data_IF_806934789200
#
_entry.id   IF_806934789200
#
_cell.length_a   1.000
_cell.length_b   1.000
_cell.length_c   1.000
_cell.angle_alpha   90.00
_cell.angle_beta   90.00
_cell.angle_gamma   90.00
#
_symmetry.space_group_name_H-M   'P 1'
#
loop_
_entity.id
_entity.type
_entity.pdbx_description
1 polymer ?
#
# COMPACT_ATOMS: atom_id res chain seq x y z
N UNK A 1 -8.78 3.72 -0.70
CA UNK A 1 -8.48 1.88 -0.01
C UNK A 1 -9.18 2.19 1.03
N UNK A 2 -10.46 1.77 0.74
CA UNK A 2 -11.55 1.28 1.76
C UNK A 2 -11.87 2.67 2.57
N UNK A 3 -12.04 3.42 1.74
CA UNK A 3 -12.94 5.31 2.22
C UNK A 3 -14.16 5.09 2.67
N UNK A 4 -15.13 4.43 2.13
CA UNK A 4 -16.63 3.89 2.34
C UNK A 4 -17.07 3.06 3.17
N UNK A 5 -15.80 2.14 3.66
CA UNK A 5 -15.85 0.87 4.87
C UNK A 5 -15.71 1.94 5.82
N UNK A 6 -14.46 2.95 6.24
CA UNK A 6 -13.83 3.46 7.14
C UNK A 6 -14.79 4.78 7.30
N UNK A 7 -15.07 5.58 6.62
CA UNK A 7 -15.95 6.39 7.06
C UNK A 7 -17.40 6.06 7.97
N UNK A 8 -18.46 4.82 7.51
CA UNK A 8 -19.56 4.29 7.92
C UNK A 8 -18.90 3.77 9.49
N UNK A 9 -17.84 3.09 9.38
CA UNK A 9 -17.39 2.41 10.90
C UNK A 9 -17.07 3.69 11.90
N UNK A 10 -16.49 4.37 11.53
CA UNK A 10 -16.12 5.82 11.97
C UNK A 10 -17.23 6.45 12.95
N UNK A 11 -18.40 6.38 12.06
CA UNK A 11 -20.04 6.55 12.56
C UNK A 11 -20.64 5.95 13.49
N UNK A 12 -20.12 4.93 13.21
CA UNK A 12 -20.70 3.59 14.52
C UNK A 12 -20.09 3.92 15.58
N UNK A 13 -18.67 3.96 15.86
CA UNK A 13 -17.86 4.36 17.07
C UNK A 13 -18.05 5.77 17.09
N UNK A 14 -18.41 6.88 16.79
CA UNK A 14 -18.57 8.10 17.19
C UNK A 14 -19.80 7.74 17.84
N UNK A 15 -20.55 7.48 17.51
CA UNK A 15 -22.24 7.24 18.56
C UNK A 15 -22.04 6.29 19.19
N UNK A 16 -21.45 5.44 19.16
CA UNK A 16 -21.28 4.40 20.53
C UNK A 16 -20.00 5.39 21.69
N UNK A 17 -19.31 6.09 21.48
CA UNK A 17 -18.62 7.00 22.42
C UNK A 17 -19.69 8.00 22.78
N UNK A 18 -20.62 8.36 21.97
CA UNK A 18 -21.58 9.67 22.86
C UNK A 18 -22.14 8.73 24.13
N UNK A 19 -22.86 7.73 23.88
CA UNK A 19 -23.33 6.69 25.21
C UNK A 19 -22.79 6.81 26.09
N UNK A 20 -22.84 7.63 27.21
CA UNK A 20 -22.20 7.18 28.39
C UNK A 20 -21.90 5.62 29.51
N UNK A 21 -22.77 5.11 29.10
CA UNK A 21 -23.12 4.04 29.25
C UNK A 21 -23.44 2.76 28.04
N UNK A 22 -22.96 1.81 28.13
CA UNK A 22 -22.33 0.69 27.02
C UNK A 22 -23.87 -0.61 27.65
N UNK A 23 -25.62 0.26 27.10
CA UNK A 23 -25.93 -0.88 27.48
C UNK A 23 -26.22 -2.12 26.19
N UNK A 24 -27.02 -3.94 26.23
CA UNK A 24 -27.19 -4.99 25.45
C UNK A 24 -27.47 -4.23 24.12
N UNK A 25 -28.64 -3.00 24.14
CA UNK A 25 -29.16 -2.77 23.25
C UNK A 25 -28.67 -2.02 22.18
N UNK A 26 -27.93 -1.08 22.52
CA UNK A 26 -26.75 0.26 21.65
C UNK A 26 -25.30 -1.07 21.87
N UNK A 27 -25.15 -1.89 22.07
CA UNK A 27 -24.33 -3.00 21.35
C UNK A 27 -24.74 -3.71 20.07
N UNK A 28 -26.38 -4.24 20.36
CA UNK A 28 -26.61 -4.88 19.37
C UNK A 28 -27.34 -3.87 18.08
N UNK A 29 -27.56 -2.45 18.15
CA UNK A 29 -27.75 -1.57 17.50
C UNK A 29 -26.15 -1.30 16.97
N UNK A 30 -25.09 -0.77 17.41
CA UNK A 30 -23.54 -1.26 16.77
C UNK A 30 -23.55 -1.93 16.06
N UNK A 31 -24.00 -3.31 16.55
CA UNK A 31 -23.25 -4.84 15.47
C UNK A 31 -24.34 -4.77 14.66
N UNK A 32 -25.54 -4.31 14.56
CA UNK A 32 -26.58 -4.07 13.22
C UNK A 32 -25.89 -3.06 12.11
N UNK A 33 -25.63 -2.02 12.51
CA UNK A 33 -24.73 -1.01 11.46
C UNK A 33 -23.31 -1.59 10.82
N UNK A 34 -22.80 -2.12 11.95
CA UNK A 34 -21.36 -2.62 11.43
C UNK A 34 -21.86 -3.78 10.58
N UNK A 35 -22.88 -4.09 10.59
CA UNK A 35 -22.84 -5.59 9.74
C UNK A 35 -23.40 -5.20 8.44
N UNK A 36 -23.92 -3.79 8.32
CA UNK A 36 -24.52 -3.23 7.19
C UNK A 36 -23.61 -2.68 6.67
N UNK A 37 -22.66 -1.89 7.22
CA UNK A 37 -21.57 -1.29 6.34
C UNK A 37 -20.54 -2.48 5.61
N UNK A 38 -20.60 -3.38 6.53
CA UNK A 38 -19.49 -4.71 6.06
C UNK A 38 -20.37 -4.89 4.64
N UNK A 39 -21.52 -5.33 4.58
CA UNK A 39 -22.48 -5.47 3.48
C UNK A 39 -22.49 -5.01 2.16
N UNK A 40 -22.46 -3.27 2.61
CA UNK A 40 -22.68 -2.63 1.74
C UNK A 40 -21.04 -2.05 1.08
N UNK A 41 -19.87 -2.49 2.10
CA UNK A 41 -18.71 -2.70 1.28
C UNK A 41 -18.15 -4.23 0.37
N UNK A 42 -19.34 -4.59 -0.01
CA UNK A 42 -19.22 -6.30 -0.50
C UNK A 42 -18.03 -7.34 -0.22
N UNK A 43 -18.58 -7.33 1.13
CA UNK A 43 -17.79 -8.60 2.05
C UNK A 43 -19.18 -9.31 1.95
N UNK A 44 -17.67 -11.00 1.69
CA UNK A 44 -19.23 -11.93 1.84
C UNK A 44 -20.17 -12.01 2.62
N UNK A 45 -21.39 -12.60 2.52
CA UNK A 45 -22.42 -12.21 3.89
C UNK A 45 -22.23 -13.89 4.50
N UNK A 46 -21.85 -15.04 4.15
CA UNK A 46 -21.34 -15.71 5.35
C UNK A 46 -20.08 -14.97 6.35
N UNK A 47 -19.38 -14.84 5.70
CA UNK A 47 -17.88 -13.83 6.32
C UNK A 47 -18.40 -13.28 7.18
N UNK A 48 -19.71 -12.03 7.22
CA UNK A 48 -20.15 -11.19 7.55
C UNK A 48 -20.93 -11.39 9.21
N UNK A 49 -21.74 -12.54 8.57
CA UNK A 49 -22.40 -13.38 9.83
C UNK A 49 -21.55 -13.75 10.47
N UNK A 50 -20.34 -14.49 10.50
CA UNK A 50 -19.31 -15.36 11.18
C UNK A 50 -18.52 -14.32 11.97
N UNK A 51 -18.26 -12.85 11.08
CA UNK A 51 -17.25 -12.05 12.22
C UNK A 51 -18.67 -11.28 13.25
N UNK A 52 -19.73 -10.75 13.03
CA UNK A 52 -20.72 -10.09 14.01
C UNK A 52 -21.04 -11.22 14.74
N UNK A 53 -21.42 -12.56 14.89
CA UNK A 53 -21.78 -13.16 15.88
C UNK A 53 -20.46 -14.01 16.59
N UNK A 54 -18.91 -13.87 16.53
CA UNK A 54 -18.07 -13.72 17.37
C UNK A 54 -18.02 -12.49 18.11
N UNK A 55 -17.96 -11.45 17.64
CA UNK A 55 -17.74 -9.87 17.74
C UNK A 55 -19.09 -10.11 19.11
N UNK A 56 -20.02 -10.18 18.61
CA UNK A 56 -21.39 -10.50 19.65
C UNK A 56 -20.44 -11.05 20.90
N UNK A 57 -20.11 -12.17 20.78
CA UNK A 57 -20.22 -13.40 21.72
C UNK A 57 -19.23 -12.85 22.39
N UNK A 58 -17.94 -12.05 22.02
CA UNK A 58 -17.39 -11.72 23.02
C UNK A 58 -17.64 -10.41 23.77
N UNK A 59 -18.15 -9.68 23.03
CA UNK A 59 -19.02 -8.31 23.81
C UNK A 59 -19.59 -8.32 24.94
N UNK A 60 -20.51 -9.79 24.65
CA UNK A 60 -20.85 -9.66 25.88
C UNK A 60 -20.57 -10.77 27.09
N UNK A 61 -19.41 -11.64 26.55
CA UNK A 61 -19.06 -12.40 27.65
C UNK A 61 -17.70 -11.81 28.44
N UNK A 62 -17.03 -10.75 28.21
CA UNK A 62 -15.85 -9.38 28.89
C UNK A 62 -16.38 -9.16 30.27
N UNK A 63 -15.67 -9.65 30.99
CA UNK A 63 -15.71 -8.44 32.25
C UNK A 63 -15.17 -7.29 31.78
N UNK A 64 -15.36 -6.11 32.56
CA UNK A 64 -15.12 -4.66 31.79
C UNK A 64 -13.49 -4.43 32.28
N UNK A 65 -12.70 -4.66 31.67
CA UNK A 65 -11.05 -4.40 31.84
C UNK A 65 -11.36 -2.91 32.43
N UNK A 66 -11.12 -2.53 33.96
CA UNK A 66 -11.08 -1.17 34.13
C UNK A 66 -10.14 -0.24 33.81
N UNK A 67 -9.49 -0.27 32.53
CA UNK A 67 -8.86 0.58 32.11
C UNK A 67 -9.56 1.53 30.68
N UNK A 68 -10.27 0.50 30.37
CA UNK A 68 -10.83 0.92 28.78
C UNK A 68 -12.24 1.48 29.19
N UNK A 69 -12.41 2.46 28.04
CA UNK A 69 -14.46 2.76 28.02
C UNK A 69 -14.61 1.47 27.55
N UNK A 70 -16.28 1.40 27.91
CA UNK A 70 -17.17 0.08 27.24
C UNK A 70 -16.90 0.36 25.64
N UNK A 71 -17.28 1.70 25.21
CA UNK A 71 -16.94 2.08 23.60
C UNK A 71 -15.60 1.68 23.06
N UNK A 72 -14.87 1.83 23.73
CA UNK A 72 -13.17 0.89 23.35
C UNK A 72 -12.79 -0.04 23.65
N UNK A 73 -14.06 -1.07 24.49
CA UNK A 73 -13.04 -2.02 24.18
C UNK A 73 -14.00 -2.70 22.96
N UNK A 74 -15.32 -2.52 22.56
CA UNK A 74 -16.18 -2.75 21.29
C UNK A 74 -15.41 -2.54 19.93
N UNK A 75 -14.82 -1.18 20.36
CA UNK A 75 -13.68 -0.91 19.02
C UNK A 75 -12.70 -2.11 18.99
N UNK A 76 -11.78 -2.22 20.09
CA UNK A 76 -10.70 -3.39 20.01
C UNK A 76 -11.39 -4.60 19.77
N UNK A 77 -12.32 -5.21 20.47
CA UNK A 77 -12.97 -6.36 20.09
C UNK A 77 -13.08 -6.11 18.48
N UNK A 78 -13.58 -5.24 17.67
CA UNK A 78 -13.96 -5.32 16.35
C UNK A 78 -12.52 -5.35 15.44
N UNK A 79 -11.60 -4.61 15.95
CA UNK A 79 -9.99 -4.35 15.48
C UNK A 79 -9.38 -6.03 15.43
N UNK A 80 -9.30 -6.65 16.82
CA UNK A 80 -9.03 -8.16 16.84
C UNK A 80 -9.48 -9.33 16.16
N UNK A 81 -10.83 -9.26 16.08
CA UNK A 81 -11.50 -9.91 14.83
C UNK A 81 -11.89 -9.92 13.70
N UNK A 82 -11.28 -8.68 13.02
CA UNK A 82 -10.99 -8.25 12.20
C UNK A 82 -9.39 -8.53 11.34
N UNK A 83 -8.52 -8.20 12.29
CA UNK A 83 -7.25 -8.67 12.41
C UNK A 83 -7.38 -10.10 11.89
N UNK A 84 -8.24 -11.08 13.29
CA UNK A 84 -7.71 -12.70 12.69
C UNK A 84 -8.52 -12.82 11.57
N UNK A 85 -9.85 -12.71 11.10
CA UNK A 85 -10.24 -12.81 9.87
C UNK A 85 -9.26 -12.80 8.52
N UNK A 86 -8.29 -11.59 9.01
CA UNK A 86 -7.44 -11.60 8.06
C UNK A 86 -6.12 -11.99 7.63
N UNK A 87 -6.08 -12.89 9.28
CA UNK A 87 -5.03 -13.48 9.27
C UNK A 87 -4.12 -13.49 10.27
N UNK A 88 -4.11 -12.49 11.10
CA UNK A 88 -3.24 -12.07 12.44
C UNK A 88 -2.25 -11.66 12.06
N UNK A 89 -0.96 -12.31 11.26
CA UNK A 89 0.29 -11.61 10.75
C UNK A 89 0.20 -11.50 9.45
N UNK A 90 1.40 -10.95 8.64
CA UNK A 90 1.89 -10.84 7.65
C UNK A 90 2.22 -12.33 6.72
N UNK A 91 2.00 -12.66 6.16
CA UNK A 91 2.52 -14.09 5.54
C UNK A 91 3.09 -13.70 4.78
N UNK A 92 4.77 -14.46 5.06
CA UNK A 92 6.10 -14.10 4.18
C UNK A 92 5.95 -15.42 2.61
N UNK A 93 6.78 -15.38 1.73
CA UNK A 93 6.93 -15.60 0.54
C UNK A 93 7.92 -17.16 1.72
N UNK A 94 7.60 -18.31 0.52
CA UNK A 94 8.02 -19.73 0.78
C UNK A 94 9.33 -20.00 -0.32
N UNK A 95 10.13 -20.05 -0.16
CA UNK A 95 11.05 -20.19 -0.90
C UNK A 95 11.65 -21.61 -0.18
N UNK A 96 12.51 -21.97 -1.88
CA UNK A 96 12.62 -23.70 -2.15
C UNK A 96 13.96 -23.91 -1.41
N UNK A 97 14.42 -25.33 -0.47
CA UNK A 97 15.83 -25.34 -0.09
C UNK A 97 16.89 -25.20 -1.14
N UNK A 98 16.47 -25.66 -2.40
CA UNK A 98 17.03 -25.85 -3.57
C UNK A 98 16.48 -24.16 -4.36
N UNK A 99 17.59 -23.38 -5.21
CA UNK A 99 17.15 -22.68 -6.25
C UNK A 99 17.26 -23.55 -7.35
N UNK A 100 16.41 -22.66 -8.35
CA UNK A 100 15.85 -21.48 -7.99
C UNK A 100 14.08 -21.91 -7.47
N UNK A 101 13.69 -20.92 -6.68
CA UNK A 101 12.29 -20.93 -6.32
C UNK A 101 11.66 -20.94 -7.20
N UNK A 102 10.69 -21.35 -7.69
CA UNK A 102 9.59 -21.29 -8.56
C UNK A 102 8.14 -20.71 -8.07
N UNK A 103 7.77 -19.36 -8.53
CA UNK A 103 6.76 -18.82 -8.27
C UNK A 103 5.99 -18.78 -9.39
N UNK A 104 5.00 -19.48 -9.60
CA UNK A 104 4.04 -19.55 -10.25
C UNK A 104 2.83 -18.61 -10.38
N UNK A 105 2.52 -17.49 -11.20
CA UNK A 105 1.24 -16.92 -11.23
C UNK A 105 0.02 -17.00 -11.67
N UNK A 106 -0.95 -17.25 -11.17
CA UNK A 106 -2.51 -17.61 -11.63
C UNK A 106 -3.10 -16.43 -11.89
N UNK A 107 -4.15 -16.76 -12.40
CA UNK A 107 -5.71 -15.33 -12.71
C UNK A 107 -6.20 -15.15 -13.67
N UNK A 108 -7.40 -14.59 -13.54
CA UNK A 108 -8.19 -14.15 -15.04
C UNK A 108 -7.24 -13.05 -16.03
N UNK A 109 -7.90 -13.03 -16.91
CA UNK A 109 -7.05 -12.13 -17.83
C UNK A 109 -7.71 -10.69 -17.53
N UNK A 110 -6.75 -9.56 -17.03
CA UNK A 110 -7.19 -8.50 -16.73
C UNK A 110 -6.58 -8.22 -15.44
N UNK A 111 -6.37 -9.09 -14.57
CA UNK A 111 -6.22 -9.17 -13.48
C UNK A 111 -4.69 -8.55 -12.64
N UNK A 112 -4.20 -8.09 -14.13
CA UNK A 112 -2.77 -7.61 -13.65
C UNK A 112 -1.49 -8.86 -13.64
N UNK A 113 -1.27 -10.02 -13.57
CA UNK A 113 -0.73 -11.04 -13.62
C UNK A 113 0.83 -10.34 -14.10
N UNK A 114 0.83 -10.21 -15.06
CA UNK A 114 2.06 -9.74 -15.70
C UNK A 114 2.73 -8.44 -14.90
N UNK A 115 1.81 -7.23 -14.87
CA UNK A 115 2.56 -6.06 -13.95
C UNK A 115 2.82 -6.80 -13.01
N UNK A 116 2.63 -7.45 -12.28
CA UNK A 116 2.76 -7.89 -10.70
C UNK A 116 3.57 -8.73 -10.86
N UNK A 117 3.75 -9.57 -12.01
CA UNK A 117 5.23 -10.28 -12.19
C UNK A 117 6.35 -9.88 -12.25
N UNK A 118 6.54 -8.42 -12.70
CA UNK A 118 7.39 -7.33 -12.78
C UNK A 118 7.64 -6.70 -11.88
N UNK A 119 6.51 -6.37 -11.01
CA UNK A 119 6.64 -5.62 -9.40
C UNK A 119 7.13 -6.81 -8.19
N UNK A 120 6.74 -7.87 -8.39
CA UNK A 120 7.16 -8.94 -7.70
C UNK A 120 8.89 -9.09 -7.89
N UNK A 121 9.08 -9.29 -8.76
CA UNK A 121 10.28 -9.23 -9.45
C UNK A 121 11.79 -8.11 -8.49
N UNK A 122 11.30 -6.85 -8.88
CA UNK A 122 11.29 -5.78 -8.34
C UNK A 122 11.53 -5.70 -7.32
N UNK A 123 10.44 -6.23 -6.35
CA UNK A 123 10.85 -6.51 -4.85
C UNK A 123 11.43 -7.34 -4.22
N UNK A 124 11.64 -8.06 -5.20
CA UNK A 124 12.60 -9.92 -4.73
C UNK A 124 13.89 -9.18 -4.83
N UNK A 125 14.26 -8.34 -5.68
CA UNK A 125 15.82 -7.81 -6.10
C UNK A 125 16.26 -6.86 -4.81
N UNK A 126 15.33 -6.05 -4.55
CA UNK A 126 15.48 -4.52 -2.97
C UNK A 126 15.42 -6.05 -1.80
N UNK A 127 15.34 -6.91 -1.73
CA UNK A 127 15.27 -7.90 -0.32
C UNK A 127 16.33 -8.70 -1.07
N UNK A 128 17.16 -8.56 -1.75
CA UNK A 128 18.28 -9.69 -1.60
C UNK A 128 18.28 -10.80 -2.50
N UNK A 129 17.30 -10.70 -3.40
CA UNK A 129 16.49 -12.13 -4.51
C UNK A 129 17.47 -11.85 -5.46
N UNK A 130 17.90 -12.95 -6.48
CA UNK A 130 18.41 -12.56 -8.03
C UNK A 130 16.90 -12.85 -8.91
N UNK A 131 16.39 -12.65 -9.02
CA UNK A 131 14.80 -13.13 -9.81
C UNK A 131 15.11 -13.36 -11.40
N UNK A 132 14.49 -14.29 -11.94
CA UNK A 132 14.33 -14.25 -13.52
C UNK A 132 12.83 -14.07 -13.69
N UNK A 133 12.31 -13.39 -14.66
CA UNK A 133 11.08 -13.82 -15.62
C UNK A 133 10.92 -14.50 -16.71
N UNK A 134 9.59 -15.00 -16.67
CA UNK A 134 9.33 -15.63 -17.76
C UNK A 134 7.95 -15.48 -18.05
N UNK A 135 7.51 -15.47 -19.55
CA UNK A 135 5.94 -15.90 -19.48
C UNK A 135 5.65 -16.84 -20.96
N UNK A 136 4.85 -17.43 -19.75
CA UNK A 136 4.61 -18.76 -20.88
C UNK A 136 3.25 -18.72 -21.67
N UNK A 137 2.39 -17.02 -21.88
CA UNK A 137 1.24 -16.96 -22.46
C UNK A 137 1.87 -17.10 -23.79
N UNK A 138 1.81 -17.81 -24.62
CA UNK A 138 2.36 -18.01 -25.98
C UNK A 138 0.84 -18.13 -26.60
N UNK A 139 -0.42 -17.90 -26.09
CA UNK A 139 -1.23 -17.60 -26.97
C UNK A 139 -1.90 -16.11 -27.24
N UNK A 140 -0.62 -15.16 -26.50
CA UNK A 140 -0.56 -14.08 -26.42
C UNK A 140 0.63 -13.27 -26.52
N UNK A 141 1.13 -13.17 -27.97
CA UNK A 141 2.32 -12.40 -28.30
C UNK A 141 2.72 -10.99 -27.71
N UNK A 142 1.62 -10.18 -27.73
CA UNK A 142 1.52 -9.16 -26.71
C UNK A 142 1.79 -9.08 -25.24
N UNK A 143 1.25 -10.07 -24.86
CA UNK A 143 1.27 -9.94 -23.26
C UNK A 143 3.40 -10.53 -22.94
N UNK A 144 3.89 -11.24 -23.65
CA UNK A 144 5.02 -11.75 -23.46
C UNK A 144 5.77 -10.43 -23.53
N UNK A 145 5.63 -9.42 -24.89
CA UNK A 145 6.18 -7.98 -25.15
C UNK A 145 5.71 -7.55 -23.95
N UNK A 146 4.56 -7.44 -23.78
CA UNK A 146 5.09 -6.76 -22.08
C UNK A 146 5.52 -7.05 -21.31
N UNK A 147 6.04 -8.52 -20.85
CA UNK A 147 6.27 -8.87 -19.77
C UNK A 147 8.13 -8.01 -20.02
N UNK A 148 8.63 -8.47 -21.48
CA UNK A 148 9.88 -7.99 -21.59
C UNK A 148 10.30 -6.67 -21.42
N UNK A 149 8.82 -5.89 -21.77
CA UNK A 149 9.23 -4.03 -21.95
C UNK A 149 8.92 -3.95 -20.35
N UNK A 150 8.09 -4.54 -19.97
CA UNK A 150 8.37 -4.53 -18.05
C UNK A 150 9.91 -4.67 -17.40
N UNK A 151 10.16 -5.78 -17.74
CA UNK A 151 11.41 -6.14 -17.60
C UNK A 151 12.57 -5.15 -17.58
N UNK A 152 12.47 -4.64 -18.66
CA UNK A 152 13.80 -3.58 -18.99
C UNK A 152 13.30 -2.29 -18.48
N UNK A 153 12.13 -1.89 -18.46
CA UNK A 153 12.50 -0.59 -17.47
C UNK A 153 12.36 -0.92 -15.83
N UNK A 154 12.54 -2.08 -15.62
CA UNK A 154 12.87 -2.23 -13.64
C UNK A 154 14.55 -2.77 -14.12
N UNK A 155 14.93 -3.08 -14.99
CA UNK A 155 16.34 -3.85 -14.99
C UNK A 155 16.62 -4.77 -14.87
N UNK A 156 15.23 -6.21 -14.90
CA UNK A 156 15.78 -7.19 -14.63
C UNK A 156 15.46 -8.18 -16.28
N UNK A 157 16.51 -9.20 -15.55
CA UNK A 157 16.46 -10.35 -16.39
C UNK A 157 14.99 -11.25 -16.73
N UNK A 158 15.12 -11.27 -17.68
CA UNK A 158 13.44 -11.73 -18.45
C UNK A 158 14.49 -12.96 -19.48
N UNK A 159 13.81 -14.45 -19.38
CA UNK A 159 13.61 -15.76 -20.21
C UNK A 159 12.71 -15.40 -21.89
N UNK A 160 13.03 -15.42 -22.62
CA UNK A 160 12.39 -15.20 -23.99
C UNK A 160 11.93 -16.44 -24.73
N UNK A 161 12.95 -17.52 -24.16
CA UNK A 161 12.91 -18.82 -25.04
C UNK A 161 13.54 -18.87 -26.21
N UNK A 162 13.77 -19.68 -26.79
CA UNK A 162 14.11 -19.82 -28.07
C UNK A 162 12.62 -19.76 -29.18
N UNK A 163 13.26 -18.67 -30.32
CA UNK A 163 12.72 -18.11 -31.51
C UNK A 163 11.41 -19.02 -31.99
N UNK A 164 10.22 -18.59 -32.28
CA UNK A 164 8.97 -19.74 -32.90
C UNK A 164 8.13 -20.60 -32.15
N UNK A 165 7.43 -21.33 -32.61
CA UNK A 165 6.08 -21.55 -31.74
C UNK A 165 7.01 -22.53 -30.26
N UNK A 166 6.16 -21.91 -29.22
CA UNK A 166 6.44 -22.18 -27.98
C UNK A 166 5.19 -23.05 -27.60
N UNK A 167 5.63 -24.17 -26.75
CA UNK A 167 4.94 -25.10 -25.57
C UNK A 167 4.89 -24.39 -24.52
N UNK A 168 3.84 -24.22 -23.63
CA UNK A 168 3.97 -23.70 -22.14
C UNK A 168 4.84 -24.26 -21.02
N UNK A 169 4.89 -25.64 -21.28
CA UNK A 169 5.41 -26.71 -20.31
C UNK A 169 7.28 -26.51 -20.99
N UNK A 170 7.17 -26.74 -22.06
CA UNK A 170 8.56 -26.68 -22.29
C UNK A 170 9.61 -25.16 -22.15
N UNK A 171 8.76 -24.31 -22.07
CA UNK A 171 9.26 -22.93 -22.66
C UNK A 171 9.51 -22.80 -20.76
N UNK A 172 8.93 -22.45 -19.56
CA UNK A 172 8.59 -22.70 -18.20
C UNK A 172 9.92 -23.64 -17.75
N UNK A 173 10.13 -24.91 -18.52
CA UNK A 173 11.61 -25.96 -18.03
C UNK A 173 12.63 -25.50 -18.49
N UNK A 174 12.61 -24.82 -19.91
CA UNK A 174 13.81 -24.24 -19.98
C UNK A 174 14.11 -23.30 -19.66
N UNK A 175 13.10 -21.90 -18.83
CA UNK A 175 13.28 -21.01 -18.03
C UNK A 175 14.23 -21.32 -16.57
N UNK A 176 13.46 -22.48 -15.97
CA UNK A 176 14.07 -23.01 -14.69
C UNK A 176 15.36 -23.39 -14.87
N UNK A 177 15.48 -23.86 -15.82
CA UNK A 177 16.85 -24.59 -16.28
C UNK A 177 17.97 -23.29 -16.77
N UNK A 178 17.40 -22.34 -17.08
CA UNK A 178 18.44 -21.18 -17.40
C UNK A 178 18.29 -20.66 -16.26
N UNK A 179 17.54 -20.24 -15.06
CA UNK A 179 17.51 -19.61 -13.95
C UNK A 179 19.06 -20.39 -13.16
N UNK A 180 18.76 -21.45 -13.00
CA UNK A 180 19.77 -22.77 -12.35
C UNK A 180 21.16 -22.46 -12.83
N UNK A 181 21.58 -22.43 -14.20
CA UNK A 181 22.44 -22.13 -15.03
C UNK A 181 23.20 -20.48 -14.85
N UNK A 182 22.22 -19.97 -14.87
CA UNK A 182 22.89 -17.84 -15.00
C UNK A 182 22.65 -18.53 -13.21
N UNK A 183 22.54 -18.78 -12.14
CA UNK A 183 22.45 -18.84 -10.98
C UNK A 183 21.20 -17.83 -10.21
N UNK A 184 20.30 -17.61 -10.84
CA UNK A 184 19.08 -16.86 -10.52
C UNK A 184 18.36 -18.00 -9.25
N UNK A 185 18.56 -17.38 -7.88
CA UNK A 185 17.81 -17.83 -7.30
C UNK A 185 16.17 -18.06 -6.95
N UNK A 186 15.27 -17.18 -7.75
CA UNK A 186 14.30 -17.39 -7.98
C UNK A 186 13.51 -17.13 -9.69
N UNK A 187 12.07 -17.96 -10.02
CA UNK A 187 11.82 -17.84 -11.12
C UNK A 187 10.70 -17.25 -10.81
N UNK A 188 10.09 -16.26 -11.33
CA UNK A 188 8.73 -15.83 -11.46
C UNK A 188 7.93 -16.18 -12.88
N UNK A 189 6.81 -17.22 -13.04
CA UNK A 189 6.53 -17.46 -14.07
C UNK A 189 4.90 -16.76 -14.54
N UNK A 190 5.11 -15.84 -15.48
CA UNK A 190 3.55 -15.23 -15.82
C UNK A 190 2.98 -16.10 -16.75
N UNK A 191 2.04 -16.57 -16.55
CA UNK A 191 1.05 -17.29 -17.38
C UNK A 191 -0.16 -16.96 -17.62
N UNK A 192 -0.84 -17.62 -19.00
CA UNK A 192 -1.75 -17.00 -19.67
C UNK A 192 -2.95 -17.04 -18.75
N UNK A 193 -3.96 -15.92 -18.93
CA UNK A 193 -5.03 -15.67 -18.52
C UNK A 193 -6.33 -15.34 -19.58
N UNK A 194 -7.22 -16.09 -18.78
CA UNK A 194 -8.46 -15.98 -19.88
C UNK A 194 -10.06 -15.80 -19.39
N UNK A 195 -10.62 -14.96 -19.87
CA UNK A 195 -11.95 -14.33 -19.47
C UNK A 195 -12.89 -15.21 -18.06
N UNK A 196 -12.42 -16.29 -18.52
CA UNK A 196 -13.27 -17.32 -18.07
C UNK A 196 -12.27 -18.42 -17.23
N UNK A 197 -13.19 -18.74 -16.12
CA UNK A 197 -12.40 -20.88 -15.80
C UNK A 197 -12.61 -21.95 -16.44
N UNK A 198 -11.82 -21.97 -17.29
CA UNK A 198 -12.12 -23.41 -18.18
C UNK A 198 -11.50 -24.43 -18.22
N UNK A 199 -12.01 -25.51 -18.07
CA UNK A 199 -10.92 -26.80 -18.09
C UNK A 199 -10.04 -27.02 -18.82
N UNK A 200 -9.78 -26.46 -19.90
CA UNK A 200 -8.67 -26.33 -20.89
C UNK A 200 -7.23 -25.08 -20.18
N UNK A 201 -7.34 -24.16 -19.62
CA UNK A 201 -6.59 -23.60 -18.98
C UNK A 201 -6.47 -24.20 -17.42
N UNK A 202 -7.26 -24.76 -16.59
CA UNK A 202 -6.65 -25.34 -15.45
C UNK A 202 -6.06 -26.55 -15.54
N UNK A 203 -6.13 -27.44 -16.60
CA UNK A 203 -5.12 -28.41 -16.97
C UNK A 203 -3.84 -27.82 -17.41
N UNK A 204 -3.91 -27.01 -18.32
CA UNK A 204 -2.49 -26.20 -18.83
C UNK A 204 -1.83 -25.93 -17.76
N UNK A 205 -2.33 -25.55 -16.39
CA UNK A 205 -1.70 -24.65 -15.04
C UNK A 205 -1.37 -26.02 -14.25
N UNK A 206 -2.66 -26.91 -13.61
CA UNK A 206 -2.13 -28.46 -13.23
C UNK A 206 -0.83 -28.66 -13.53
N UNK A 207 -0.67 -28.76 -15.13
CA UNK A 207 0.46 -29.76 -15.54
C UNK A 207 1.82 -28.60 -15.51
N UNK A 208 1.40 -27.49 -15.85
CA UNK A 208 2.57 -26.67 -15.23
C UNK A 208 3.28 -26.17 -13.38
N UNK A 209 1.99 -26.88 -12.86
CA UNK A 209 2.44 -26.82 -11.04
C UNK A 209 3.13 -28.53 -11.03
N UNK A 210 2.56 -29.38 -12.07
CA UNK A 210 3.12 -30.68 -11.66
C UNK A 210 4.66 -30.68 -12.26
N UNK A 211 4.80 -29.77 -13.21
CA UNK A 211 6.25 -30.22 -13.98
C UNK A 211 7.50 -29.15 -13.38
N UNK A 212 6.42 -28.16 -12.84
CA UNK A 212 7.65 -27.05 -12.06
C UNK A 212 7.74 -27.22 -10.72
N UNK A 213 6.56 -28.01 -10.21
CA UNK A 213 6.91 -27.94 -8.50
C UNK A 213 7.11 -26.60 -7.91
N UNK A 214 6.35 -25.77 -8.19
CA UNK A 214 6.77 -24.12 -7.36
C UNK A 214 6.58 -23.79 -5.75
N UNK A 215 7.23 -23.60 -5.36
CA UNK A 215 6.74 -23.28 -3.57
C UNK A 215 5.88 -22.44 -3.69
N UNK A 216 5.50 -21.78 -4.82
CA UNK A 216 4.49 -20.74 -4.44
C UNK A 216 3.34 -20.29 -5.97
N UNK A 217 2.28 -20.78 -5.28
CA UNK A 217 1.19 -20.86 -6.47
C UNK A 217 0.55 -19.39 -5.88
N UNK A 218 0.63 -18.15 -6.23
CA UNK A 218 0.34 -17.00 -6.56
C UNK A 218 -1.05 -16.39 -7.16
N UNK A 219 -2.23 -16.77 -6.91
CA UNK A 219 -2.81 -15.95 -7.75
C UNK A 219 -3.45 -14.39 -7.72
N UNK A 220 -3.63 -13.97 -8.86
CA UNK A 220 -4.10 -12.78 -8.88
C UNK A 220 -5.02 -11.89 -9.34
N UNK A 221 -5.42 -11.18 -8.06
CA UNK A 221 -7.09 -11.01 -8.65
C UNK A 221 -7.08 -9.22 -8.35
N UNK A 222 -8.18 -9.06 -9.40
CA UNK A 222 -8.36 -7.73 -9.33
C UNK A 222 -9.36 -7.46 -8.46
N UNK A 223 -8.97 -6.59 -7.38
CA UNK A 223 -9.76 -6.17 -5.83
C UNK A 223 -10.92 -5.26 -6.42
N UNK A 224 -11.30 -4.49 -7.57
CA UNK A 224 -12.64 -3.80 -7.95
C UNK A 224 -13.56 -4.87 -8.31
N UNK A 225 -12.82 -6.07 -8.70
CA UNK A 225 -14.02 -6.83 -9.19
C UNK A 225 -14.89 -7.65 -7.97
N UNK A 226 -14.51 -7.20 -6.85
CA UNK A 226 -14.97 -7.37 -5.47
C UNK A 226 -15.50 -8.79 -5.36
N UNK A 227 -16.84 -9.57 -5.26
CA UNK A 227 -16.85 -11.15 -4.59
C UNK A 227 -16.79 -11.80 -5.95
N UNK A 228 -16.52 -11.60 -7.22
CA UNK A 228 -16.06 -12.39 -8.36
C UNK A 228 -14.42 -13.16 -8.13
N UNK A 229 -13.67 -11.50 -8.12
CA UNK A 229 -12.59 -12.17 -7.63
C UNK A 229 -12.63 -12.91 -6.34
N UNK A 230 -13.21 -12.84 -4.90
CA UNK A 230 -13.73 -14.25 -4.39
C UNK A 230 -13.88 -15.46 -4.45
N UNK A 231 -14.91 -15.47 -5.39
CA UNK A 231 -15.30 -16.53 -6.34
C UNK A 231 -14.17 -17.65 -7.21
N UNK A 232 -13.64 -16.29 -8.19
CA UNK A 232 -12.39 -16.92 -8.58
C UNK A 232 -11.47 -17.72 -7.93
N UNK A 233 -10.85 -16.91 -6.63
CA UNK A 233 -9.88 -17.62 -5.84
C UNK A 233 -10.09 -18.32 -5.45
N UNK A 234 -11.79 -19.13 -4.74
CA UNK A 234 -11.95 -20.37 -4.54
C UNK A 234 -11.86 -21.49 -5.56
N UNK A 235 -12.19 -21.31 -6.83
CA UNK A 235 -11.97 -21.76 -7.61
C UNK A 235 -11.25 -22.25 -8.37
N UNK A 236 -9.71 -21.11 -8.51
CA UNK A 236 -8.88 -21.77 -8.19
C UNK A 236 -7.72 -22.34 -7.35
N UNK A 237 -8.11 -22.15 -5.87
CA UNK A 237 -7.77 -22.56 -4.58
C UNK A 237 -8.46 -24.55 -5.06
N UNK A 238 -9.40 -24.27 -5.36
CA UNK A 238 -10.18 -25.95 -5.09
C UNK A 238 -9.59 -26.51 -6.37
N UNK A 239 -8.75 -25.92 -7.54
CA UNK A 239 -8.50 -26.98 -8.42
C UNK A 239 -6.47 -27.41 -8.70
N UNK A 240 -6.11 -26.06 -7.97
CA UNK A 240 -4.90 -25.97 -7.95
C UNK A 240 -3.88 -26.10 -6.93
N UNK A 241 -4.63 -25.40 -5.93
CA UNK A 241 -3.93 -25.45 -4.61
C UNK A 241 -3.13 -24.35 -4.08
N UNK A 242 -3.89 -22.79 -4.21
CA UNK A 242 -3.05 -21.92 -3.58
C UNK A 242 -2.45 -21.64 -2.73
N UNK A 243 -0.65 -21.03 -3.04
CA UNK A 243 -0.15 -21.34 -1.46
C UNK A 243 -0.83 -19.59 -1.09
N UNK A 244 -1.09 -18.71 -1.70
CA UNK A 244 -1.45 -17.13 -1.46
C UNK A 244 -2.12 -17.00 -2.44
N UNK A 245 -2.70 -15.46 -2.05
CA UNK A 245 -3.73 -14.40 -2.95
C UNK A 245 -2.91 -13.08 -3.16
N UNK A 246 -2.52 -12.51 -4.12
CA UNK A 246 -1.91 -11.28 -4.31
C UNK A 246 -3.50 -10.26 -4.49
N UNK A 247 -3.84 -8.92 -4.42
CA UNK A 247 -4.78 -8.12 -5.22
C UNK A 247 -4.30 -7.23 -5.37
N UNK A 248 -4.91 -6.80 -6.51
CA UNK A 248 -4.11 -5.72 -7.80
C UNK A 248 -4.99 -4.55 -7.31
N UNK A 249 -4.75 -3.38 -7.72
CA UNK A 249 -5.89 -1.97 -7.91
C UNK A 249 -6.28 -1.94 -6.57
N UNK A 250 -5.82 -2.07 -5.61
CA UNK A 250 -6.46 -1.71 -4.27
C UNK A 250 -6.22 -0.15 -4.12
N UNK A 251 -5.42 0.51 -4.59
CA UNK A 251 -6.08 2.39 -4.54
C UNK A 251 -7.29 2.18 -4.83
N UNK A 252 -7.74 1.81 -6.08
CA UNK A 252 -9.02 2.15 -6.45
C UNK A 252 -10.20 1.76 -5.96
N UNK A 253 -9.93 0.75 -5.00
CA UNK A 253 -10.98 -0.13 -4.48
C UNK A 253 -11.23 0.54 -3.18
N UNK A 254 -12.56 1.57 -3.11
CA UNK A 254 -12.97 2.41 -1.84
C UNK A 254 -13.99 1.14 -1.06
N UNK A 255 -14.20 -0.07 -1.48
CA UNK A 255 -15.03 -0.98 -0.83
C UNK A 255 -14.31 -1.96 0.31
N UNK A 256 -13.40 -2.71 -0.11
CA UNK A 256 -12.36 -3.53 0.26
C UNK A 256 -13.00 -4.70 0.69
N UNK A 257 -14.27 -5.06 0.21
CA UNK A 257 -15.00 -6.34 0.66
C UNK A 257 -14.27 -7.48 0.13
N UNK A 258 -13.85 -7.79 -1.19
CA UNK A 258 -12.84 -9.11 -1.36
C UNK A 258 -11.43 -9.12 -0.63
N UNK A 259 -10.70 -8.49 0.26
CA UNK A 259 -9.82 -8.64 0.90
C UNK A 259 -10.09 -9.14 2.05
N UNK A 260 -11.25 -8.57 2.72
CA UNK A 260 -12.20 -9.35 4.16
C UNK A 260 -12.72 -10.68 3.82
N UNK A 261 -12.96 -10.86 2.15
CA UNK A 261 -13.68 -12.21 2.28
C UNK A 261 -12.95 -13.17 1.62
N UNK A 262 -11.53 -12.89 0.82
CA UNK A 262 -10.83 -14.35 0.29
C UNK A 262 -9.84 -15.47 1.49
N UNK A 263 -9.72 -14.90 2.27
CA UNK A 263 -8.48 -15.43 3.02
C UNK A 263 -9.81 -16.58 3.98
N UNK A 264 -11.00 -16.00 4.75
CA UNK A 264 -12.13 -16.75 5.08
C UNK A 264 -12.93 -17.71 3.91
N UNK A 265 -12.91 -17.15 2.64
CA UNK A 265 -13.69 -18.37 1.65
C UNK A 265 -12.66 -18.93 1.66
N UNK A 266 -11.26 -18.85 1.03
CA UNK A 266 -10.15 -19.79 0.44
C UNK A 266 -9.20 -20.64 2.03
N UNK A 267 -9.38 -19.88 2.50
CA UNK A 267 -8.25 -19.97 3.91
C UNK A 267 -6.67 -19.77 3.45
N UNK A 268 -6.50 -18.82 2.52
CA UNK A 268 -4.98 -18.78 1.94
C UNK A 268 -4.69 -17.66 2.23
N UNK A 269 -3.60 -17.24 2.90
CA UNK A 269 -3.16 -15.24 3.18
C UNK A 269 -3.36 -14.60 2.00
N UNK A 270 -3.24 -13.78 2.23
CA UNK A 270 -3.17 -12.20 1.24
C UNK A 270 -1.76 -12.14 1.26
N UNK A 271 -0.71 -12.28 0.57
CA UNK A 271 0.49 -11.57 0.46
C UNK A 271 1.34 -10.37 0.22
N UNK A 272 0.69 -10.13 -1.13
CA UNK A 272 0.30 -8.41 -1.49
C UNK A 272 -0.19 -7.56 -1.60
N UNK A 273 -0.19 -6.72 -2.16
CA UNK A 273 -1.40 -5.69 -2.69
C UNK A 273 -0.83 -5.10 -3.46
N UNK A 274 -1.37 -4.67 -4.88
CA UNK A 274 -1.04 -3.83 -5.52
C UNK A 274 -1.46 -2.50 -5.51
N UNK A 275 -0.88 -0.99 -4.75
CA UNK A 275 -1.27 0.46 -4.41
C UNK A 275 -0.69 1.13 -5.15
N UNK A 276 -1.16 0.55 -6.73
CA UNK A 276 -0.97 1.73 -7.70
C UNK A 276 -0.07 1.11 -9.17
N UNK A 277 0.14 2.49 -10.40
CA UNK A 277 0.56 1.83 -11.09
C UNK A 277 2.04 1.87 -11.15
N UNK A 278 2.64 2.39 -10.42
CA UNK A 278 4.15 2.43 -10.18
C UNK A 278 4.43 1.01 -10.29
N UNK A 279 6.00 0.47 -10.47
CA UNK A 279 6.32 -0.38 -10.63
C UNK A 279 7.08 -0.93 -9.16
N UNK A 280 7.37 -0.35 -8.33
CA UNK A 280 7.49 -0.14 -6.97
C UNK A 280 6.09 -0.16 -5.92
N UNK A 281 4.68 -0.26 -6.48
CA UNK A 281 3.50 0.07 -6.16
C UNK A 281 3.26 -1.59 -5.85
N UNK A 282 4.29 -2.22 -4.87
CA UNK A 282 3.43 -3.66 -4.48
C UNK A 282 3.64 -3.69 -3.14
N UNK A 283 3.14 -4.09 -2.41
CA UNK A 283 3.32 -4.29 -0.80
C UNK A 283 3.39 -5.04 -0.58
N UNK A 284 3.94 -5.97 0.68
CA UNK A 284 3.46 -6.62 1.56
C UNK A 284 2.02 -6.79 2.51
N UNK A 285 1.40 -7.20 2.74
CA UNK A 285 0.09 -7.92 3.41
C UNK A 285 0.34 -7.58 4.81
N UNK A 286 0.07 -6.53 5.80
CA UNK A 286 -0.02 -6.49 6.68
C UNK A 286 -1.55 -6.09 7.13
N UNK A 287 -2.55 -7.09 7.88
CA UNK A 287 -3.33 -7.60 8.69
C UNK A 287 -3.93 -6.30 9.86
N UNK A 288 -2.54 -6.36 10.58
CA UNK A 288 -2.95 -4.69 11.76
C UNK A 288 -2.77 -3.74 10.80
N UNK A 289 -2.08 -3.27 9.78
CA UNK A 289 -2.35 -1.78 9.00
C UNK A 289 -3.69 -1.96 8.73
N UNK A 290 -4.01 -2.79 7.55
CA UNK A 290 -4.96 -2.68 6.69
C UNK A 290 -6.22 -2.49 7.61
N UNK A 291 -6.62 -2.97 8.94
CA UNK A 291 -7.45 -3.09 10.24
C UNK A 291 -7.50 -1.54 11.04
N UNK A 292 -6.27 -1.16 10.89
CA UNK A 292 -5.97 0.56 11.75
C UNK A 292 -6.40 1.27 10.57
N UNK A 293 -6.45 0.97 9.06
CA UNK A 293 -6.77 1.91 8.27
C UNK A 293 -8.52 1.96 8.19
N UNK A 294 -8.58 1.06 7.93
CA UNK A 294 -10.32 0.32 8.39
C UNK A 294 -11.26 1.56 9.44
N UNK A 295 -10.54 1.14 10.31
CA UNK A 295 -10.88 1.44 11.81
C UNK A 295 -10.61 2.67 11.86
N UNK A 296 -9.92 3.73 10.76
CA UNK A 296 -9.04 5.25 10.62
C UNK A 296 -8.57 5.29 11.93
N UNK A 297 -8.07 4.38 12.28
CA UNK A 297 -6.35 5.14 13.59
C UNK A 297 -5.64 5.13 12.98
N UNK A 298 -5.30 5.34 11.27
CA UNK A 298 -4.25 5.42 10.93
C UNK A 298 -3.05 4.38 10.14
N UNK A 299 -2.10 4.75 9.84
CA UNK A 299 -0.91 3.62 9.66
C UNK A 299 0.16 4.33 9.53
N UNK A 300 0.25 4.52 10.78
CA UNK A 300 1.37 5.45 11.50
C UNK A 300 2.50 4.77 11.43
N UNK A 301 2.67 3.09 11.31
CA UNK A 301 4.18 2.51 10.85
C UNK A 301 4.63 1.99 9.68
N UNK A 302 3.48 2.19 8.86
CA UNK A 302 3.82 2.24 7.40
C UNK A 302 4.44 3.57 6.62
N UNK A 303 3.73 5.01 7.49
CA UNK A 303 4.72 5.88 7.35
C UNK A 303 5.72 6.36 7.57
N UNK A 304 6.29 5.68 8.60
CA UNK A 304 7.68 5.34 9.16
C UNK A 304 8.72 4.92 8.24
N UNK A 305 8.01 3.74 7.55
CA UNK A 305 9.05 3.15 7.47
C UNK A 305 9.15 3.34 5.73
N UNK A 306 8.30 3.85 5.07
CA UNK A 306 8.40 4.40 3.93
C UNK A 306 9.16 6.27 3.82
N UNK A 307 8.94 6.26 5.49
CA UNK A 307 10.05 7.74 5.70
C UNK A 307 11.91 7.43 5.56
N UNK A 308 11.87 5.83 6.31
CA UNK A 308 12.59 5.24 6.68
C UNK A 308 13.67 5.09 5.41
N UNK A 309 12.92 4.37 4.57
CA UNK A 309 13.41 3.96 3.08
C UNK A 309 13.97 5.02 2.54
N UNK A 310 13.39 6.30 3.02
CA UNK A 310 13.51 7.73 1.68
C UNK A 310 14.73 8.51 2.25
N UNK A 311 14.59 8.85 3.56
CA UNK A 311 15.67 9.57 4.14
C UNK A 311 16.60 9.52 4.38
N UNK A 312 17.59 9.72 4.04
CA UNK A 312 19.30 9.31 4.47
C UNK A 312 18.99 10.55 5.76
N UNK A 313 19.38 9.49 6.56
CA UNK A 313 19.61 10.00 7.88
C UNK A 313 19.99 11.57 8.10
N UNK A 314 21.60 11.30 7.48
CA UNK A 314 22.72 12.51 7.43
C UNK A 314 22.00 13.45 7.18
N UNK A 315 21.07 13.62 6.04
CA UNK A 315 20.30 14.76 5.70
C UNK A 315 19.15 15.27 6.62
N UNK A 316 18.46 13.98 7.58
CA UNK A 316 17.56 14.30 8.51
C UNK A 316 18.39 15.40 9.52
N UNK A 317 19.54 15.12 10.01
CA UNK A 317 20.06 15.68 10.93
C UNK A 317 20.56 16.96 10.56
N UNK A 318 21.20 17.40 9.42
CA UNK A 318 21.69 18.31 9.05
C UNK A 318 20.04 19.38 8.56
N UNK A 319 18.99 18.92 8.25
CA UNK A 319 18.00 19.80 8.02
C UNK A 319 17.60 19.81 9.99
N UNK A 320 17.55 19.25 10.52
CA UNK A 320 16.84 19.48 11.93
C UNK A 320 18.11 20.58 12.08
N UNK A 321 19.36 20.34 12.01
CA UNK A 321 20.18 22.02 12.50
C UNK A 321 19.78 22.87 11.68
N UNK A 322 19.75 23.21 10.65
CA UNK A 322 19.52 24.07 9.83
C UNK A 322 18.56 24.64 10.12
N UNK A 323 16.89 23.59 10.77
CA UNK A 323 15.79 24.25 11.28
C UNK A 323 15.92 25.24 12.50
N UNK A 324 16.50 24.34 13.31
CA UNK A 324 17.04 25.08 14.50
C UNK A 324 17.83 26.11 14.70
N UNK A 325 18.69 26.40 13.90
CA UNK A 325 19.51 27.36 13.33
C UNK A 325 19.10 29.20 12.38
N UNK A 326 17.66 28.81 12.44
CA UNK A 326 16.93 29.92 11.81
C UNK A 326 17.56 29.82 9.78
N UNK A 327 18.22 28.91 9.57
CA UNK A 327 18.97 29.10 8.03
C UNK A 327 18.12 28.13 7.30
N UNK A 328 16.82 27.91 7.72
CA UNK A 328 15.92 27.61 6.85
C UNK A 328 15.26 28.05 5.15
N UNK A 329 16.36 27.72 3.72
CA UNK A 329 16.28 28.58 2.73
C UNK A 329 14.92 27.80 1.67
N UNK A 330 14.54 28.93 1.13
CA UNK A 330 13.54 28.10 -0.26
C UNK A 330 14.05 27.03 -0.54
N UNK A 331 15.38 27.31 -0.58
CA UNK A 331 16.24 25.90 -1.41
C UNK A 331 15.99 24.43 -0.65
N UNK A 332 15.95 24.48 0.43
CA UNK A 332 15.36 23.44 1.65
C UNK A 332 14.29 23.11 1.88
N UNK A 333 13.20 24.21 1.09
CA UNK A 333 11.77 24.04 1.37
C UNK A 333 11.48 23.47 -0.16
N UNK A 334 11.86 23.78 -1.57
CA UNK A 334 12.25 22.71 -2.73
C UNK A 334 12.56 21.36 -2.24
N UNK A 335 13.76 21.13 -1.60
CA UNK A 335 14.10 20.09 -1.82
C UNK A 335 13.56 19.18 -0.90
N UNK A 336 12.95 19.52 0.17
CA UNK A 336 11.96 18.86 1.44
C UNK A 336 10.51 18.27 0.24
N UNK A 337 10.02 19.54 -0.41
CA UNK A 337 9.07 18.88 -1.40
C UNK A 337 9.37 17.91 -2.19
N UNK A 338 10.59 17.73 -2.93
CA UNK A 338 11.24 17.15 -3.89
C UNK A 338 11.06 15.43 -3.03
N UNK A 339 11.45 15.54 -1.90
CA UNK A 339 11.55 14.17 -1.17
C UNK A 339 10.23 13.84 -0.67
N UNK A 340 9.11 14.49 -0.37
CA UNK A 340 7.89 14.51 -0.47
C UNK A 340 7.46 13.36 -0.99
N UNK A 341 7.83 14.00 -2.07
CA UNK A 341 7.05 13.75 -3.88
C UNK A 341 7.45 12.26 -4.11
N UNK A 342 9.01 11.96 -4.03
CA UNK A 342 9.74 10.37 -3.59
C UNK A 342 8.65 9.52 -2.64
N UNK A 343 8.55 9.84 -1.79
CA UNK A 343 7.78 9.23 -0.44
C UNK A 343 6.32 8.57 -1.38
N UNK A 344 6.03 9.16 -2.35
CA UNK A 344 4.69 8.85 -3.08
C UNK A 344 3.88 9.73 -3.21
N UNK A 345 2.21 9.55 -3.88
CA UNK A 345 1.54 10.91 -4.25
C UNK A 345 0.95 11.29 -2.70
N UNK A 346 1.03 12.10 -2.33
CA UNK A 346 0.58 12.72 -1.07
C UNK A 346 -0.34 12.70 -0.53
N UNK A 347 -1.75 12.05 -1.15
CA UNK A 347 -2.83 11.60 -1.12
C UNK A 347 -2.86 10.44 -0.48
N UNK A 348 -2.16 9.56 -0.76
CA UNK A 348 -1.86 8.19 0.18
C UNK A 348 -0.72 8.79 1.17
N UNK A 349 -0.29 9.60 1.69
CA UNK A 349 0.57 9.85 2.69
C UNK A 349 0.00 10.47 3.67
N UNK A 350 -1.52 11.24 2.80
CA UNK A 350 -2.25 12.35 4.35
C UNK A 350 -3.01 10.78 4.57
N UNK A 351 -3.59 9.84 3.65
CA UNK A 351 -4.69 8.84 4.23
C UNK A 351 -4.08 8.26 5.03
N UNK A 352 -2.58 7.91 5.24
CA UNK A 352 -1.90 7.12 6.50
C UNK A 352 -2.26 7.67 7.76
N UNK A 353 -2.66 9.07 7.99
CA UNK A 353 -2.50 9.67 9.64
C UNK A 353 -3.70 9.46 9.56
N UNK A 354 -3.31 9.30 11.45
CA UNK A 354 -5.24 8.70 11.82
C UNK A 354 -6.23 9.96 11.70
N UNK A 355 -7.10 10.32 11.60
CA UNK A 355 -8.41 11.02 11.23
C UNK A 355 -8.82 11.49 12.61
N UNK A 356 -7.83 11.97 13.56
CA UNK A 356 -8.48 12.61 15.22
C UNK A 356 -7.37 13.71 15.08
N UNK A 357 -7.75 14.44 16.06
CA UNK A 357 -6.60 15.73 16.25
C UNK A 357 -6.77 16.71 14.79
N UNK A 358 -5.30 17.25 15.02
CA UNK A 358 -4.86 18.51 14.13
C UNK A 358 -4.67 17.78 12.95
N UNK A 359 -4.71 16.07 12.84
CA UNK A 359 -4.17 15.61 11.56
C UNK A 359 -5.65 15.48 10.45
N UNK A 360 -6.55 15.47 10.88
CA UNK A 360 -7.81 15.56 10.34
C UNK A 360 -7.94 17.00 9.14
N UNK A 361 -7.41 18.12 9.63
CA UNK A 361 -7.02 19.49 9.08
C UNK A 361 -6.12 19.88 8.06
N UNK A 362 -5.00 18.65 8.13
CA UNK A 362 -4.02 17.94 6.72
C UNK A 362 -4.66 17.28 5.89
N UNK A 363 -5.86 16.06 6.17
CA UNK A 363 -6.24 15.31 5.08
C UNK A 363 -7.45 16.16 4.47
N UNK A 364 -7.56 17.32 4.54
CA UNK A 364 -8.45 18.38 4.01
C UNK A 364 -7.92 19.49 2.92
N UNK A 365 -6.33 19.15 3.08
CA UNK A 365 -5.80 20.12 2.12
C UNK A 365 -5.15 19.02 0.67
N UNK A 366 -5.96 19.38 -0.14
CA UNK A 366 -6.10 18.89 -1.81
C UNK A 366 -4.79 19.54 -2.50
N UNK A 367 -3.62 18.95 -1.98
CA UNK A 367 -2.47 19.31 -3.15
C UNK A 367 -2.48 18.80 -4.43
N UNK A 368 -2.75 18.92 -5.34
CA UNK A 368 -2.39 18.55 -6.90
C UNK A 368 -1.02 18.63 -6.87
N UNK A 369 -0.78 17.33 -7.33
CA UNK A 369 0.77 17.14 -7.88
C UNK A 369 1.05 18.37 -9.15
N UNK A 370 0.49 19.05 -9.80
CA UNK A 370 0.55 19.69 -10.63
C UNK A 370 0.93 21.27 -9.53
N UNK A 371 0.68 21.68 -8.73
CA UNK A 371 0.86 22.72 -7.83
C UNK A 371 2.32 22.13 -7.15
N UNK A 372 2.83 21.40 -6.82
CA UNK A 372 4.03 21.27 -6.27
C UNK A 372 5.02 21.42 -7.52
N UNK A 373 4.96 20.55 -8.82
CA UNK A 373 5.33 21.05 -9.86
C UNK A 373 5.89 22.49 -9.86
N UNK A 374 4.83 23.85 -10.22
CA UNK A 374 4.54 24.96 -10.28
C UNK A 374 5.71 25.28 -8.99
N UNK A 375 5.51 25.01 -7.84
CA UNK A 375 6.56 25.50 -6.93
C UNK A 375 7.76 25.33 -7.48
N UNK A 376 8.08 24.10 -7.39
CA UNK A 376 9.56 24.07 -8.26
C UNK A 376 9.98 24.71 -9.17
N UNK A 377 9.09 25.00 -9.89
CA UNK A 377 9.62 25.69 -11.11
C UNK A 377 9.84 26.95 -10.62
N UNK A 378 8.80 28.09 -9.85
CA UNK A 378 9.05 28.93 -9.53
C UNK A 378 10.34 29.19 -8.29
N UNK A 379 10.58 28.44 -8.04
CA UNK A 379 11.95 28.57 -7.05
C UNK A 379 13.38 27.89 -7.81
N UNK A 380 13.38 26.81 -9.14
CA UNK A 380 14.61 26.91 -9.85
C UNK A 380 14.71 27.69 -10.77
N UNK A 381 14.01 29.13 -10.95
CA UNK A 381 14.42 30.37 -11.25
C UNK A 381 14.40 31.33 -10.88
N UNK A 382 14.47 31.19 -9.48
CA UNK A 382 15.47 32.04 -8.60
C UNK A 382 17.10 32.02 -8.55
N UNK A 383 17.60 32.92 -8.75
CA UNK A 383 19.03 33.12 -8.42
C UNK A 383 19.62 32.21 -6.64
N UNK A 384 20.84 31.75 -6.79
CA UNK A 384 21.20 31.11 -5.43
C UNK A 384 21.14 32.27 -4.49
N UNK A 385 21.18 33.55 -4.77
CA UNK A 385 21.04 34.41 -2.81
C UNK A 385 19.64 34.70 -3.42
N UNK A 386 18.46 34.82 -3.70
CA UNK A 386 17.46 34.92 -4.21
C UNK A 386 16.57 33.30 -3.17
N UNK A 387 16.91 32.28 -3.35
CA UNK A 387 16.60 31.08 -2.29
C UNK A 387 17.00 31.21 -1.05
N UNK A 388 18.00 31.54 -0.36
CA UNK A 388 18.98 31.57 0.56
C UNK A 388 18.60 33.01 1.07
N UNK A 389 17.75 34.06 0.81
CA UNK A 389 17.81 35.66 1.37
C UNK A 389 16.19 36.15 0.75
N UNK A 390 14.92 34.85 0.80
CA UNK A 390 13.79 35.39 -0.20
C UNK A 390 13.50 37.23 0.51
N UNK A 391 13.81 37.33 1.15
CA UNK A 391 13.71 38.85 1.69
C UNK A 391 14.35 39.75 0.29
N UNK A 392 15.28 39.66 -0.44
CA UNK A 392 16.02 40.32 -1.52
C UNK A 392 14.71 40.34 -2.98
N UNK A 393 13.81 39.85 -2.59
CA UNK A 393 12.98 39.56 -4.24
C UNK A 393 11.82 40.59 -4.07
N UNK A 394 12.25 41.75 -4.61
CA UNK A 394 11.50 42.80 -4.71
C UNK A 394 10.39 42.84 -6.01
N UNK A 395 9.57 43.88 -6.32
CA UNK A 395 8.06 43.55 -7.54
C UNK A 395 9.29 43.13 -9.02
N UNK A 396 10.03 43.51 -8.95
CA UNK A 396 11.75 43.43 -10.66
C UNK A 396 11.90 42.32 -10.63
N UNK A 397 11.86 41.49 -9.31
CA UNK A 397 12.64 40.46 -9.00
C UNK A 397 11.22 39.11 -9.55
N UNK A 398 10.31 39.44 -8.96
CA UNK A 398 8.83 38.71 -8.89
C UNK A 398 8.54 38.33 -9.84
N UNK A 399 8.66 39.85 -10.95
CA UNK A 399 8.37 39.66 -12.53
C UNK A 399 9.44 38.54 -13.42
N UNK A 400 10.59 39.10 -13.11
CA UNK A 400 11.39 38.10 -14.24
C UNK A 400 11.34 36.69 -13.61
N UNK A 401 10.96 36.41 -12.14
CA UNK A 401 10.95 34.80 -11.92
C UNK A 401 9.58 34.18 -12.28
N UNK A 402 8.78 35.23 -12.34
CA UNK A 402 7.44 35.07 -13.27
C UNK A 402 7.60 34.10 -14.29
N UNK A 403 8.26 35.51 -15.31
CA UNK A 403 8.01 34.90 -16.50
C UNK A 403 9.14 33.27 -16.73
N UNK A 404 10.20 33.64 -16.00
CA UNK A 404 10.98 32.32 -16.32
C UNK A 404 10.51 30.91 -15.66
N UNK A 405 9.77 30.77 -15.01
CA UNK A 405 8.69 29.73 -14.39
C UNK A 405 7.69 29.54 -15.19
N UNK A 406 6.85 30.73 -16.00
CA UNK A 406 5.47 30.08 -16.51
C UNK A 406 4.72 30.48 -15.81
N UNK A 407 4.77 30.93 -14.33
CA UNK A 407 4.36 31.60 -13.54
C UNK A 407 3.68 32.91 -13.49
N UNK A 408 2.55 33.24 -12.92
CA UNK A 408 2.20 34.22 -12.49
C UNK A 408 2.62 35.33 -11.32
N UNK A 409 2.67 36.01 -11.06
CA UNK A 409 3.43 37.22 -10.37
C UNK A 409 2.80 36.97 -9.17
N UNK A 410 0.62 36.93 -9.13
CA UNK A 410 0.51 36.07 -7.86
C UNK A 410 0.84 34.65 -7.50
N UNK A 411 0.75 33.76 -8.24
CA UNK A 411 1.63 32.50 -7.51
C UNK A 411 2.79 32.54 -6.87
N UNK A 412 3.69 33.90 -7.37
CA UNK A 412 5.15 33.78 -6.71
C UNK A 412 5.33 34.74 -5.46
N UNK A 413 3.94 35.45 -5.61
CA UNK A 413 3.69 35.98 -4.14
C UNK A 413 2.92 35.29 -3.09
N UNK A 414 1.89 34.54 -3.31
CA UNK A 414 1.76 33.43 -2.46
C UNK A 414 2.72 31.89 -2.01
N UNK A 415 3.24 31.49 -3.00
CA UNK A 415 4.72 30.83 -2.32
C UNK A 415 5.38 31.82 -1.89
N UNK A 416 5.75 32.59 -1.95
CA UNK A 416 6.55 33.62 -1.03
C UNK A 416 6.10 33.76 0.62
N UNK A 417 5.03 34.04 0.69
CA UNK A 417 3.94 33.83 1.78
C UNK A 417 3.74 32.90 2.43
N UNK A 418 3.21 31.80 2.09
CA UNK A 418 3.39 30.27 2.41
C UNK A 418 4.33 29.57 2.88
N UNK A 419 5.54 30.20 2.33
CA UNK A 419 7.15 29.72 2.92
C UNK A 419 7.63 30.42 4.04
N UNK A 420 7.12 31.72 4.22
CA UNK A 420 7.12 32.87 5.62
C UNK A 420 6.48 32.01 6.38
N UNK A 421 5.07 31.38 6.09
CA UNK A 421 3.78 31.20 7.19
C UNK A 421 4.47 29.72 7.53
N UNK A 422 5.33 28.83 6.76
CA UNK A 422 5.53 27.56 7.54
C UNK A 422 6.93 27.83 8.06
N UNK A 423 7.65 28.35 7.65
CA UNK A 423 9.10 28.85 8.61
C UNK A 423 8.58 29.60 9.69
N UNK A 424 7.47 30.43 9.72
CA UNK A 424 6.85 30.79 11.30
C UNK A 424 6.98 29.51 11.82
N UNK A 425 5.72 28.48 11.80
CA UNK A 425 5.48 27.50 12.29
C UNK A 425 6.02 26.70 12.99
N UNK A 426 7.65 26.30 12.10
CA UNK A 426 8.15 25.61 12.32
C UNK A 426 9.19 26.31 13.80
N UNK A 427 9.30 27.30 13.81
CA UNK A 427 9.84 28.26 14.71
C UNK A 427 9.07 28.19 16.19
N UNK A 428 7.51 28.24 16.08
CA UNK A 428 7.00 28.32 17.14
C UNK A 428 7.18 26.54 17.53
N UNK A 429 7.14 25.97 17.06
CA UNK A 429 7.02 24.26 17.10
C UNK A 429 8.70 23.73 17.84
N UNK A 430 9.77 24.27 17.18
CA UNK A 430 10.72 23.86 17.62
C UNK A 430 11.64 24.94 19.31
N UNK A 431 10.61 26.00 19.39
CA UNK A 431 10.41 27.30 20.43
C UNK A 431 9.90 26.71 21.93
N UNK A 432 10.05 25.54 22.25
CA UNK A 432 9.62 24.83 23.52
C UNK A 432 8.81 24.43 24.26
N UNK A 433 7.23 23.97 23.22
CA UNK A 433 6.05 23.51 23.74
C UNK A 433 5.99 22.04 23.89
N UNK A 434 6.64 21.73 22.79
CA UNK A 434 6.79 19.72 22.06
C UNK A 434 7.85 18.94 22.79
N UNK A 435 9.13 19.61 22.85
CA UNK A 435 10.33 18.97 23.37
C UNK A 435 9.82 18.38 25.04
N UNK A 436 9.49 19.41 25.75
CA UNK A 436 9.11 19.15 26.81
C UNK A 436 8.49 18.04 27.27
N UNK A 437 7.11 17.75 26.25
CA UNK A 437 6.13 16.94 26.63
C UNK A 437 6.62 15.29 25.76
N UNK A 438 7.64 15.70 24.85
CA UNK A 438 7.92 14.66 24.26
C UNK A 438 8.76 13.89 25.20
N UNK A 439 9.58 14.19 25.65
CA UNK A 439 11.06 14.15 26.88
C UNK A 439 10.47 13.18 27.75
N UNK A 440 8.66 13.20 28.24
CA UNK A 440 8.51 11.91 28.76
C UNK A 440 7.86 10.75 28.42
N UNK A 441 7.83 10.30 27.20
CA UNK A 441 7.04 9.33 26.36
C UNK A 441 8.53 8.45 26.31
N UNK A 442 8.80 7.38 27.89
CA UNK A 442 9.95 6.58 27.70
C UNK A 442 9.26 5.47 26.21
N UNK A 443 10.14 5.53 25.45
CA UNK A 443 10.07 4.35 24.53
C UNK A 443 10.28 3.08 25.50
N UNK A 444 9.21 2.00 24.91
CA UNK A 444 9.79 0.91 26.02
C UNK A 444 10.89 -0.04 25.21
N UNK A 445 11.90 -0.54 26.47
CA UNK A 445 13.07 -1.14 26.34
C UNK A 445 13.50 -2.87 25.50
N UNK A 446 12.37 -2.53 24.69
CA UNK A 446 12.29 -3.89 24.20
C UNK A 446 13.36 -3.88 22.49
N UNK A 447 13.89 -2.70 22.36
CA UNK A 447 15.35 -2.66 21.60
C UNK A 447 16.38 -2.20 21.44
N UNK A 448 16.86 -3.44 22.18
CA UNK A 448 18.32 -3.37 22.71
C UNK A 448 18.85 -4.88 22.28
#
# INVERSE_FOLDING_TARGET
>A
MFENLTEKLQRVFKNLRGEGKLTEENIQQALRDIRISLLEADVNFKVVKQLIDRIKEKSLGQEVLTSLTPAQQVVKIVHDELVELLGGGAAQLRFASQPPTVILLAGLQGSGKTTTGGKLARWLSRHGHRPLLVSVDVYRPAARRQLTVIAEAIDMPIFEGPGGPADPLELARLARREAANTGRDVLVVDTAGRLHIDDEMMGEMQQLKQQLEPAEVLFVADAMTGQDAVKSADEFHRRLGLTGVILTKMDGDARGGAALSIRSVTGQPLKFVGVGEKYDALELFHPQRVVSRILGMGDVLSLIEKAQETVDLKQAEEMQRKLLSDRFSLEDFRDQLRQMRKLGPLDQLLGMLPQVGPFRQLQQVKLEEKELVRIEAIVDSMTPRERNHYQVINGSRRRRIARGSGATVQEVNRLLKQYAEARRMMRTLSGGFMAKRMGKLKLPSALR
#
